data_IF_053193842013
#
_entry.id   IF_053193842013
#
_cell.length_a   1.000
_cell.length_b   1.000
_cell.length_c   1.000
_cell.angle_alpha   90.00
_cell.angle_beta   90.00
_cell.angle_gamma   90.00
#
_symmetry.space_group_name_H-M   'P 1'
#
loop_
_entity.id
_entity.type
_entity.pdbx_description
1 polymer ?
#
# COMPACT_ATOMS: atom_id res chain seq x y z
N UNK A 1 26.44 27.31 -28.80
CA UNK A 1 27.20 27.80 -27.75
C UNK A 1 26.42 28.48 -26.55
N UNK A 2 25.83 27.80 -25.71
CA UNK A 2 25.27 28.04 -24.26
C UNK A 2 26.34 29.15 -23.84
N UNK A 3 25.81 30.44 -23.40
CA UNK A 3 27.00 30.67 -22.45
C UNK A 3 27.00 29.92 -21.12
N UNK A 4 28.04 28.97 -20.37
CA UNK A 4 28.51 28.40 -19.54
C UNK A 4 28.81 29.88 -18.49
N UNK A 5 27.70 30.56 -17.85
CA UNK A 5 28.47 31.19 -16.09
C UNK A 5 29.59 30.34 -15.55
N UNK A 6 30.48 30.86 -15.70
CA UNK A 6 32.03 30.34 -15.46
C UNK A 6 31.38 30.47 -13.94
N UNK A 7 31.49 29.70 -12.92
CA UNK A 7 31.45 29.39 -11.46
C UNK A 7 32.64 30.70 -11.13
N UNK A 8 32.54 31.71 -10.79
CA UNK A 8 33.73 32.73 -10.61
C UNK A 8 33.79 32.76 -8.95
N UNK A 9 33.13 32.18 -7.99
CA UNK A 9 33.79 32.40 -6.42
C UNK A 9 32.92 30.99 -5.95
N UNK A 10 33.38 30.40 -4.58
CA UNK A 10 33.83 29.12 -4.26
C UNK A 10 31.96 29.16 -3.90
N UNK A 11 31.32 28.23 -4.29
CA UNK A 11 29.97 27.46 -3.75
C UNK A 11 29.80 26.79 -2.37
N UNK A 12 29.15 26.81 -1.18
CA UNK A 12 29.05 26.27 0.13
C UNK A 12 27.88 25.67 -0.18
N UNK A 13 27.52 23.98 -0.04
CA UNK A 13 26.27 24.14 0.19
C UNK A 13 26.41 22.94 1.70
N UNK A 14 25.56 23.45 2.43
CA UNK A 14 25.78 22.43 3.78
C UNK A 14 24.32 21.34 3.68
N UNK A 15 24.56 20.44 3.71
CA UNK A 15 23.34 19.16 3.65
C UNK A 15 22.59 19.26 4.36
N UNK A 16 22.60 19.89 5.76
CA UNK A 16 22.17 20.35 6.65
C UNK A 16 20.94 21.76 6.56
N UNK A 17 21.28 22.44 5.90
CA UNK A 17 20.70 23.64 5.22
C UNK A 17 19.59 23.12 3.92
N UNK A 18 19.80 21.88 3.26
CA UNK A 18 18.68 21.85 2.42
C UNK A 18 17.63 20.91 2.50
N UNK A 19 16.78 21.19 1.59
CA UNK A 19 15.30 20.50 1.86
C UNK A 19 14.89 19.00 1.50
N UNK A 20 14.53 18.17 2.07
CA UNK A 20 13.98 17.11 1.24
C UNK A 20 13.31 17.73 -0.11
N UNK A 21 13.62 16.97 -1.07
CA UNK A 21 12.97 16.66 -2.50
C UNK A 21 11.94 15.51 -2.39
N UNK A 22 10.69 15.30 -2.37
CA UNK A 22 10.36 13.55 -2.43
C UNK A 22 10.70 12.81 -4.11
N UNK A 23 11.50 11.89 -3.43
CA UNK A 23 12.37 11.12 -4.22
C UNK A 23 11.47 9.28 -4.95
N UNK A 24 9.58 9.07 -4.29
CA UNK A 24 9.10 8.15 -3.99
C UNK A 24 8.78 8.21 -2.60
N UNK A 25 7.85 6.86 -2.32
CA UNK A 25 7.35 7.08 -1.13
C UNK A 25 8.48 6.38 -0.60
N UNK A 26 9.58 5.73 -0.61
CA UNK A 26 10.58 5.21 -0.01
C UNK A 26 11.97 5.80 -0.02
N UNK A 27 12.05 7.21 -0.13
CA UNK A 27 13.06 7.91 -0.73
C UNK A 27 13.13 8.94 -0.76
N UNK A 28 14.00 10.18 -0.24
CA UNK A 28 14.30 11.78 -0.36
C UNK A 28 15.52 11.70 -1.21
N UNK A 29 15.28 13.06 -1.60
CA UNK A 29 17.03 13.77 -2.07
C UNK A 29 17.09 15.21 -1.61
N UNK A 30 17.99 15.24 -1.04
CA UNK A 30 18.76 16.59 -0.43
C UNK A 30 19.98 17.08 -1.76
N UNK A 31 19.28 17.84 -2.11
CA UNK A 31 20.48 18.69 -3.90
C UNK A 31 21.38 19.43 -2.98
N UNK A 32 22.93 19.31 -3.12
CA UNK A 32 23.83 20.03 -2.69
C UNK A 32 24.40 20.99 -3.57
N UNK A 33 24.27 20.89 -4.77
CA UNK A 33 24.91 21.94 -6.10
C UNK A 33 24.30 20.99 -7.60
N UNK A 34 23.91 21.88 -8.26
CA UNK A 34 23.61 22.05 -10.06
C UNK A 34 22.60 23.54 -9.96
N UNK A 35 22.78 23.49 -11.33
CA UNK A 35 22.58 24.88 -12.22
C UNK A 35 23.39 25.79 -11.95
N UNK A 36 23.16 26.87 -12.17
CA UNK A 36 23.58 28.51 -11.70
C UNK A 36 25.39 28.37 -11.69
N UNK A 37 25.52 27.98 -13.06
CA UNK A 37 26.80 27.68 -13.94
C UNK A 37 28.09 26.34 -13.10
N UNK A 38 27.49 25.98 -12.17
CA UNK A 38 27.87 24.29 -11.74
C UNK A 38 27.79 23.05 -12.84
N UNK A 39 28.88 22.77 -13.49
CA UNK A 39 28.61 21.75 -14.48
C UNK A 39 28.36 20.51 -13.52
N UNK A 40 27.78 20.30 -12.49
CA UNK A 40 27.25 19.06 -12.03
C UNK A 40 26.34 19.30 -11.53
N UNK A 41 25.24 18.24 -11.21
CA UNK A 41 24.26 17.77 -10.16
C UNK A 41 24.28 16.81 -9.35
N UNK A 42 24.34 17.70 -7.72
CA UNK A 42 24.64 16.58 -6.98
C UNK A 42 23.79 16.55 -5.45
N UNK A 43 23.82 15.68 -5.21
CA UNK A 43 23.01 15.55 -3.68
C UNK A 43 22.85 14.25 -2.99
N UNK A 44 22.09 13.78 -1.52
CA UNK A 44 21.90 13.13 -0.92
C UNK A 44 21.11 12.67 -1.00
N UNK A 45 20.73 11.33 -1.56
CA UNK A 45 19.75 10.47 -1.67
C UNK A 45 19.72 9.13 -0.49
N UNK A 46 18.47 9.57 0.17
CA UNK A 46 18.05 8.34 1.39
C UNK A 46 16.87 7.99 0.95
N UNK A 47 17.67 6.40 0.75
CA UNK A 47 16.49 5.25 0.52
C UNK A 47 16.15 4.17 1.28
N UNK A 48 15.20 4.38 1.89
CA UNK A 48 14.16 3.06 2.88
C UNK A 48 14.99 1.53 2.33
N UNK A 49 14.47 0.36 3.34
CA UNK A 49 14.21 -0.85 2.89
C UNK A 49 13.58 -0.64 2.02
N UNK A 50 13.51 -1.75 0.43
CA UNK A 50 12.95 -2.17 -0.40
C UNK A 50 12.56 -1.07 -1.37
N UNK A 51 13.01 0.05 -1.51
CA UNK A 51 13.05 1.33 -2.07
C UNK A 51 13.63 0.80 -3.69
N UNK A 52 12.92 0.73 -4.62
CA UNK A 52 13.68 0.50 -6.31
C UNK A 52 13.38 1.88 -6.73
N UNK A 53 14.09 2.17 -8.04
CA UNK A 53 13.51 2.99 -8.94
C UNK A 53 13.02 2.64 -9.86
N UNK A 54 11.94 3.10 -10.78
CA UNK A 54 12.01 3.01 -11.98
C UNK A 54 12.96 2.29 -12.63
N UNK A 55 12.44 1.73 -13.88
CA UNK A 55 13.67 1.73 -14.81
C UNK A 55 13.82 3.10 -15.33
N UNK A 56 14.95 3.91 -15.50
CA UNK A 56 15.20 4.89 -16.20
C UNK A 56 16.73 5.29 -16.91
N UNK A 57 16.89 6.37 -17.40
CA UNK A 57 18.24 6.44 -18.27
C UNK A 57 18.73 8.07 -18.24
N UNK A 58 19.39 8.16 -18.33
CA UNK A 58 19.34 9.79 -18.67
C UNK A 58 20.73 10.42 -19.86
N UNK A 59 21.04 11.10 -20.08
CA UNK A 59 21.64 11.50 -21.50
C UNK A 59 22.86 11.75 -21.25
N UNK A 60 23.73 11.67 -19.87
CA UNK A 60 24.93 11.34 -19.59
C UNK A 60 25.19 10.68 -18.31
N UNK A 61 26.86 10.30 -17.99
CA UNK A 61 27.11 9.49 -16.86
C UNK A 61 26.57 9.97 -15.20
N UNK A 62 25.56 8.99 -14.80
CA UNK A 62 25.17 9.32 -13.23
C UNK A 62 26.14 8.06 -12.38
N UNK A 63 26.80 8.55 -11.49
CA UNK A 63 27.26 8.36 -10.24
C UNK A 63 27.12 7.89 -9.54
N UNK A 64 27.09 7.06 -9.16
CA UNK A 64 26.57 6.69 -7.34
C UNK A 64 27.29 6.05 -6.21
N UNK A 65 27.69 7.13 -5.37
CA UNK A 65 29.02 6.80 -4.30
C UNK A 65 27.60 5.70 -3.15
N UNK A 66 27.86 5.23 -2.50
CA UNK A 66 27.23 4.56 -1.04
C UNK A 66 28.20 4.97 -0.04
N UNK A 67 27.32 6.02 0.70
CA UNK A 67 27.97 6.32 2.35
C UNK A 67 27.62 5.54 2.84
N UNK A 68 26.40 4.62 3.36
CA UNK A 68 25.77 4.09 4.46
C UNK A 68 24.68 3.20 3.65
N UNK A 69 24.96 1.88 4.01
CA UNK A 69 24.12 0.39 3.49
C UNK A 69 24.16 0.13 2.54
N UNK A 70 23.43 -0.46 1.42
CA UNK A 70 23.63 -1.83 1.15
C UNK A 70 22.96 -1.01 -0.68
N UNK A 71 23.73 -0.88 -1.47
CA UNK A 71 22.63 -0.79 -3.18
C UNK A 71 23.07 -1.69 -4.02
N UNK A 72 21.28 -2.40 -4.30
CA UNK A 72 21.75 -3.43 -5.78
C UNK A 72 21.30 -2.63 -7.00
N UNK A 73 22.06 -2.38 -7.76
CA UNK A 73 22.31 -2.01 -9.27
C UNK A 73 22.31 -3.00 -10.79
N UNK A 74 21.37 -2.53 -11.66
CA UNK A 74 21.79 -3.53 -12.84
C UNK A 74 21.08 -2.50 -13.84
N UNK A 75 21.35 -3.23 -14.83
CA UNK A 75 21.11 -2.42 -16.27
C UNK A 75 19.91 -3.14 -16.98
N UNK A 76 19.37 -2.64 -17.80
CA UNK A 76 17.95 -3.27 -18.53
C UNK A 76 18.52 -4.56 -19.68
N UNK A 77 17.40 -5.42 -19.11
CA UNK A 77 17.91 -6.93 -19.94
C UNK A 77 19.56 -7.62 -19.12
N UNK A 78 19.78 -6.80 -17.81
CA UNK A 78 20.64 -7.74 -17.35
C UNK A 78 20.42 -7.40 -15.71
N UNK A 79 19.36 -8.06 -15.32
CA UNK A 79 18.50 -7.93 -14.12
C UNK A 79 19.57 -9.40 -13.29
N UNK A 80 19.47 -10.42 -13.95
CA UNK A 80 20.33 -11.68 -13.34
C UNK A 80 22.28 -11.43 -13.30
N UNK A 81 22.62 -9.79 -13.47
CA UNK A 81 23.76 -9.76 -13.40
C UNK A 81 23.97 -8.46 -12.28
N UNK A 82 22.59 -8.16 -11.70
CA UNK A 82 22.74 -7.12 -10.83
C UNK A 82 23.90 -7.10 -9.62
N UNK A 83 24.29 -5.77 -9.34
CA UNK A 83 25.85 -5.60 -8.82
C UNK A 83 25.19 -4.88 -7.26
N UNK A 84 25.27 -6.14 -6.29
CA UNK A 84 26.03 -5.35 -4.69
C UNK A 84 27.10 -4.21 -5.00
N UNK A 85 26.37 -3.37 -3.85
CA UNK A 85 27.01 -2.28 -3.87
C UNK A 85 26.80 -2.36 -2.46
N UNK A 86 28.09 -1.45 -1.49
CA UNK A 86 28.44 -1.72 -0.32
C UNK A 86 28.67 -0.32 0.12
N UNK A 87 29.02 0.18 0.98
CA UNK A 87 29.59 1.78 1.63
C UNK A 87 30.69 1.57 1.13
N UNK A 88 31.27 2.94 0.41
CA UNK A 88 32.58 2.91 0.11
C UNK A 88 32.93 2.86 -1.48
N UNK A 89 31.35 1.88 -2.09
CA UNK A 89 31.52 1.32 -3.55
C UNK A 89 31.40 2.53 -4.19
N UNK A 90 31.58 2.60 -5.65
CA UNK A 90 30.87 3.47 -6.41
C UNK A 90 30.13 3.10 -7.81
N UNK A 91 29.62 2.98 -8.28
CA UNK A 91 28.97 2.99 -9.61
C UNK A 91 28.63 4.13 -10.79
N UNK A 92 29.31 3.77 -12.11
CA UNK A 92 29.58 4.86 -13.06
C UNK A 92 28.20 4.03 -13.85
N UNK A 93 27.21 4.70 -14.10
CA UNK A 93 26.33 4.25 -14.99
C UNK A 93 26.00 5.03 -16.98
N UNK A 94 26.10 4.42 -17.45
CA UNK A 94 26.76 4.74 -18.93
C UNK A 94 25.81 5.61 -19.58
N UNK A 95 25.59 6.66 -20.16
CA UNK A 95 24.70 7.68 -21.21
C UNK A 95 23.35 6.88 -21.37
N UNK A 96 22.14 7.14 -21.67
CA UNK A 96 21.21 6.41 -22.58
C UNK A 96 21.05 4.89 -22.35
N UNK A 97 21.73 4.37 -21.40
CA UNK A 97 21.25 2.41 -21.17
C UNK A 97 20.04 2.86 -20.10
N UNK A 98 19.40 2.17 -19.75
CA UNK A 98 18.04 2.07 -19.17
C UNK A 98 18.95 1.08 -17.79
N UNK A 99 18.33 2.08 -16.56
CA UNK A 99 18.99 1.25 -15.23
C UNK A 99 17.93 1.47 -13.90
N UNK A 100 18.33 0.61 -13.26
CA UNK A 100 17.58 0.48 -11.74
C UNK A 100 18.87 0.70 -10.65
N UNK A 101 18.45 0.98 -10.05
CA UNK A 101 19.03 1.13 -8.18
C UNK A 101 18.03 1.00 -6.82
N UNK A 102 18.44 0.56 -6.07
CA UNK A 102 17.48 0.58 -4.77
C UNK A 102 18.50 -0.39 -4.01
N UNK A 103 17.17 -0.08 -2.66
CA UNK A 103 18.03 -0.78 -1.43
C UNK A 103 17.35 -2.22 -0.97
N UNK A 104 18.14 -3.09 -1.62
CA UNK A 104 17.96 -4.37 -1.07
C UNK A 104 17.80 -5.16 0.19
N UNK A 105 18.69 -4.09 1.22
CA UNK A 105 18.97 -4.25 2.26
C UNK A 105 17.89 -3.95 3.49
N UNK A 106 18.18 -4.45 4.73
CA UNK A 106 17.15 -3.84 6.05
C UNK A 106 17.73 -2.69 6.88
N UNK A 107 18.54 -1.82 6.49
CA UNK A 107 18.83 -0.51 6.62
C UNK A 107 18.82 0.49 5.73
N UNK A 108 18.57 1.24 6.37
CA UNK A 108 18.65 2.54 5.25
C UNK A 108 19.98 3.24 4.51
N UNK A 109 19.93 3.02 3.17
CA UNK A 109 20.39 3.42 2.26
C UNK A 109 20.84 4.63 1.99
N UNK A 110 22.39 5.21 2.07
CA UNK A 110 22.39 6.82 1.89
C UNK A 110 23.67 6.44 0.59
N UNK A 111 23.44 7.48 -0.24
CA UNK A 111 24.16 7.58 -1.08
C UNK A 111 24.32 8.77 -1.86
N UNK A 112 25.04 9.56 -2.38
CA UNK A 112 25.53 10.87 -3.45
C UNK A 112 25.47 10.50 -4.81
N UNK A 113 24.20 10.93 -5.01
CA UNK A 113 23.70 11.07 -6.70
C UNK A 113 25.09 11.47 -6.93
N UNK A 114 25.41 11.51 -8.49
CA UNK A 114 26.04 12.30 -9.01
C UNK A 114 26.00 12.35 -10.67
N UNK A 115 25.36 13.27 -11.47
CA UNK A 115 24.68 13.57 -12.53
C UNK A 115 25.98 14.96 -13.18
N UNK A 116 26.46 14.31 -14.67
CA UNK A 116 27.24 15.06 -15.17
C UNK A 116 26.79 16.14 -15.80
N UNK A 117 26.20 16.84 -15.41
CA UNK A 117 25.16 17.96 -15.77
C UNK A 117 24.64 18.90 -15.27
N UNK A 118 24.64 19.80 -15.43
CA UNK A 118 23.67 21.11 -14.48
C UNK A 118 22.71 20.69 -14.15
N UNK A 119 22.12 19.82 -15.03
CA UNK A 119 20.49 19.98 -14.39
C UNK A 119 20.69 18.19 -14.51
N UNK A 120 19.35 17.73 -13.63
CA UNK A 120 18.97 16.44 -13.33
C UNK A 120 18.05 16.20 -14.60
N UNK A 121 18.24 14.96 -16.06
CA UNK A 121 17.51 15.07 -16.59
C UNK A 121 17.34 13.56 -16.81
N UNK A 122 15.93 12.64 -16.35
CA UNK A 122 15.47 11.55 -16.27
C UNK A 122 14.41 11.44 -17.41
N UNK A 123 14.51 10.20 -18.06
CA UNK A 123 13.86 9.67 -19.16
C UNK A 123 13.55 8.18 -18.20
N UNK A 124 12.18 7.89 -18.54
CA UNK A 124 11.38 6.69 -17.96
C UNK A 124 11.41 5.41 -19.25
N UNK A 125 11.46 4.44 -19.51
CA UNK A 125 11.11 3.45 -20.18
C UNK A 125 9.81 3.40 -20.31
N UNK A 126 9.26 3.66 -19.13
CA UNK A 126 7.66 3.79 -19.34
C UNK A 126 6.67 4.83 -20.00
N UNK A 127 7.55 5.79 -20.58
CA UNK A 127 6.82 7.32 -20.54
C UNK A 127 6.32 7.71 -19.89
N UNK A 128 6.60 7.71 -18.32
CA UNK A 128 6.34 8.77 -17.31
C UNK A 128 7.08 10.32 -17.31
N UNK A 129 5.81 11.17 -17.26
CA UNK A 129 7.21 12.58 -17.36
C UNK A 129 7.45 13.41 -16.06
N UNK A 130 8.59 13.77 -16.60
CA UNK A 130 9.62 14.51 -15.30
C UNK A 130 8.57 16.30 -14.97
N UNK A 131 8.93 16.29 -13.70
CA UNK A 131 8.68 17.89 -13.96
C UNK A 131 9.47 19.14 -13.88
N UNK A 132 10.06 20.28 -13.89
CA UNK A 132 10.78 21.20 -14.12
C UNK A 132 12.22 20.73 -13.34
N UNK A 133 12.13 19.97 -12.67
CA UNK A 133 13.40 19.61 -11.94
C UNK A 133 14.20 18.23 -12.30
N UNK A 134 13.41 17.14 -13.02
CA UNK A 134 14.27 15.81 -13.70
C UNK A 134 13.43 14.51 -12.62
N UNK A 135 12.60 15.77 -11.44
CA UNK A 135 12.26 14.89 -10.75
C UNK A 135 11.00 13.76 -11.05
N UNK A 136 10.35 12.66 -10.69
CA UNK A 136 8.74 12.10 -10.82
C UNK A 136 7.70 13.72 -10.71
N UNK A 137 7.28 13.60 -11.58
CA UNK A 137 5.97 14.23 -11.07
C UNK A 137 4.87 13.71 -10.07
N UNK A 138 4.68 13.59 -8.90
CA UNK A 138 3.81 13.14 -7.87
C UNK A 138 2.10 13.68 -7.63
N UNK A 139 2.21 14.78 -8.58
CA UNK A 139 1.13 15.72 -8.76
C UNK A 139 0.89 17.02 -7.35
N UNK A 140 2.37 17.01 -7.07
CA UNK A 140 2.35 18.56 -5.72
C UNK A 140 4.00 18.85 -6.26
N UNK A 141 4.02 19.43 -7.44
CA UNK A 141 4.98 20.46 -7.24
C UNK A 141 4.78 21.72 -6.92
N UNK A 142 4.26 22.22 -5.98
CA UNK A 142 4.01 23.95 -5.90
C UNK A 142 5.74 25.08 -5.80
N UNK A 143 6.74 24.05 -6.62
CA UNK A 143 7.74 24.83 -6.61
C UNK A 143 8.41 25.90 -5.66
N UNK A 144 7.86 25.44 -4.50
CA UNK A 144 8.04 26.11 -3.02
C UNK A 144 8.74 25.17 -2.43
N UNK A 145 10.19 25.67 -2.04
CA UNK A 145 10.73 24.60 -0.63
C UNK A 145 9.32 24.21 0.60
N UNK A 146 9.24 22.87 0.44
CA UNK A 146 8.42 22.08 2.19
C UNK A 146 9.29 22.43 3.08
N UNK A 147 9.49 23.72 3.57
CA UNK A 147 10.31 23.73 4.74
C UNK A 147 10.32 23.12 5.72
N UNK A 148 11.89 22.46 6.06
CA UNK A 148 12.23 21.34 7.02
C UNK A 148 11.20 21.98 8.10
N UNK A 149 10.21 20.85 8.51
CA UNK A 149 9.93 20.58 9.38
C UNK A 149 10.73 20.60 10.35
N UNK A 150 11.14 21.48 11.71
CA UNK A 150 11.87 21.27 13.03
C UNK A 150 11.53 19.75 13.07
N UNK A 151 12.77 18.75 13.10
CA UNK A 151 12.24 17.53 13.64
C UNK A 151 12.02 17.53 14.69
N UNK A 152 10.90 17.24 15.62
CA UNK A 152 9.79 16.64 16.49
C UNK A 152 10.49 15.65 17.48
N UNK A 153 9.83 15.01 18.19
CA UNK A 153 10.83 14.07 18.84
C UNK A 153 10.44 12.95 18.21
N UNK A 154 11.29 11.79 18.33
CA UNK A 154 11.15 10.75 17.78
C UNK A 154 9.74 9.80 18.69
N UNK A 155 9.28 9.81 17.83
CA UNK A 155 7.96 8.83 18.26
C UNK A 155 7.92 7.13 18.07
N UNK A 156 8.39 6.61 16.51
CA UNK A 156 8.07 5.36 15.82
C UNK A 156 9.56 4.94 15.47
N UNK A 157 10.38 4.45 15.71
CA UNK A 157 11.59 3.47 14.90
C UNK A 157 12.54 5.25 14.65
N UNK A 158 12.77 6.06 15.57
CA UNK A 158 13.25 7.15 15.15
C UNK A 158 12.48 8.46 14.79
N UNK A 159 11.36 7.92 13.43
CA UNK A 159 10.25 8.74 13.40
C UNK A 159 9.56 9.54 13.89
N UNK A 160 9.89 11.37 13.31
CA UNK A 160 9.01 12.00 14.16
C UNK A 160 7.36 12.44 13.46
N UNK A 161 6.16 13.10 14.32
CA UNK A 161 5.54 13.23 13.95
C UNK A 161 4.75 13.74 12.35
N UNK A 162 5.74 14.32 11.75
CA UNK A 162 5.37 14.72 10.35
C UNK A 162 6.05 14.02 9.28
N UNK A 163 7.05 12.71 9.75
CA UNK A 163 7.50 11.88 8.95
C UNK A 163 6.36 10.36 9.26
N UNK A 164 5.89 10.50 10.48
CA UNK A 164 4.70 9.39 10.45
C UNK A 164 3.41 9.95 9.57
N UNK A 165 3.21 11.01 9.46
CA UNK A 165 2.29 11.77 8.54
C UNK A 165 2.35 11.13 7.45
N UNK A 166 3.80 11.65 7.00
CA UNK A 166 4.07 11.27 5.51
C UNK A 166 3.96 9.92 5.03
N UNK A 167 4.21 8.90 5.98
CA UNK A 167 4.61 7.48 5.66
C UNK A 167 2.97 7.46 5.59
N UNK A 168 1.79 7.53 6.61
CA UNK A 168 0.59 6.61 6.90
C UNK A 168 -0.70 7.48 6.59
N UNK A 169 -0.11 8.73 6.23
CA UNK A 169 -1.33 9.40 6.17
C UNK A 169 -1.90 9.01 4.26
N UNK A 170 -2.61 8.34 3.94
CA UNK A 170 -3.10 8.48 2.77
C UNK A 170 -3.75 9.99 2.36
N UNK A 171 -4.85 10.22 3.26
CA UNK A 171 -5.13 11.77 2.57
C UNK A 171 -4.31 12.88 2.22
N UNK A 172 -3.64 12.91 3.45
CA UNK A 172 -2.19 13.93 2.97
C UNK A 172 -1.53 13.06 1.28
N UNK A 173 -1.42 11.89 1.18
CA UNK A 173 -0.79 11.22 0.27
C UNK A 173 -1.71 11.58 -1.15
N UNK A 174 -3.03 11.62 -1.43
CA UNK A 174 -3.72 11.94 -2.06
C UNK A 174 -4.88 13.03 -1.67
N UNK A 175 -4.65 13.80 -2.43
CA UNK A 175 -5.16 15.29 -2.25
C UNK A 175 -6.97 15.02 -2.96
N UNK A 176 -6.91 14.59 -3.68
CA UNK A 176 -8.27 14.34 -4.47
C UNK A 176 -8.88 12.76 -4.35
N UNK A 177 -8.43 12.30 -3.21
CA UNK A 177 -9.16 11.33 -2.38
C UNK A 177 -10.60 11.46 -2.39
N UNK A 178 -11.29 12.18 -2.07
CA UNK A 178 -12.79 12.70 -1.85
C UNK A 178 -13.41 12.40 -3.55
N UNK A 179 -12.79 12.66 -4.41
CA UNK A 179 -12.76 12.15 -6.00
C UNK A 179 -13.68 10.44 -6.24
N UNK A 180 -12.11 10.04 -5.94
CA UNK A 180 -12.43 8.16 -6.14
C UNK A 180 -13.68 7.62 -4.53
N UNK A 181 -14.09 8.22 -3.13
CA UNK A 181 -14.92 7.99 -2.93
C UNK A 181 -16.85 8.41 -3.60
N UNK A 182 -16.59 9.55 -4.16
CA UNK A 182 -17.58 9.71 -4.95
C UNK A 182 -17.90 8.71 -5.68
N UNK A 183 -16.75 8.70 -6.83
CA UNK A 183 -16.79 8.01 -7.90
C UNK A 183 -17.64 6.63 -7.77
N UNK A 184 -16.69 5.75 -6.63
CA UNK A 184 -17.06 4.33 -6.06
C UNK A 184 -18.81 4.48 -5.67
N UNK A 185 -19.01 5.39 -5.23
CA UNK A 185 -20.35 5.44 -4.38
C UNK A 185 -21.31 5.84 -5.42
N UNK A 186 -21.26 6.39 -6.56
CA UNK A 186 -21.85 6.67 -7.98
C UNK A 186 -21.68 5.72 -8.35
N UNK A 187 -21.29 4.94 -8.57
CA UNK A 187 -21.04 3.77 -9.38
C UNK A 187 -21.98 2.22 -9.16
N UNK A 188 -21.99 2.27 -7.57
CA UNK A 188 -22.27 1.62 -6.45
C UNK A 188 -23.90 1.47 -6.52
N UNK A 189 -24.33 3.14 -6.92
CA UNK A 189 -25.99 3.12 -6.76
C UNK A 189 -26.45 2.74 -7.56
N UNK A 190 -26.75 2.42 -8.84
CA UNK A 190 -27.57 1.28 -9.95
C UNK A 190 -27.35 -0.13 -9.15
N UNK A 191 -25.88 -0.35 -8.76
CA UNK A 191 -25.67 -1.89 -8.91
C UNK A 191 -26.12 -2.65 -7.54
N UNK A 192 -26.52 -1.86 -6.83
CA UNK A 192 -27.67 -2.04 -5.73
C UNK A 192 -28.81 -3.01 -5.75
N UNK A 193 -29.07 -2.19 -6.85
CA UNK A 193 -30.95 -2.65 -7.47
C UNK A 193 -30.97 -3.53 -8.26
N UNK A 194 -29.65 -3.38 -9.08
CA UNK A 194 -29.69 -3.94 -10.69
C UNK A 194 -29.11 -5.57 -10.14
N UNK A 195 -28.24 -6.12 -9.01
CA UNK A 195 -27.49 -7.24 -9.36
C UNK A 195 -28.93 -7.77 -8.31
N UNK A 196 -28.78 -9.50 -8.92
CA UNK A 196 -29.57 -9.96 -8.01
C UNK A 196 -29.35 -10.48 -6.33
N UNK A 197 -30.07 -10.36 -5.57
CA UNK A 197 -30.21 -10.54 -4.07
C UNK A 197 -30.84 -9.94 -3.13
N UNK A 198 -30.23 -9.87 -1.72
CA UNK A 198 -30.85 -9.37 -0.77
C UNK A 198 -30.00 -8.21 -0.31
N UNK A 199 -30.42 -6.97 0.25
CA UNK A 199 -30.27 -6.05 0.92
C UNK A 199 -30.30 -5.80 2.47
N UNK A 200 -29.67 -5.45 3.22
CA UNK A 200 -29.84 -4.88 4.46
C UNK A 200 -30.23 -6.08 5.69
N UNK A 201 -29.31 -7.42 5.39
CA UNK A 201 -29.45 -8.75 5.58
C UNK A 201 -28.83 -8.45 7.21
N UNK A 202 -29.61 -8.64 8.38
CA UNK A 202 -28.73 -8.52 9.69
C UNK A 202 -28.43 -9.25 9.86
N UNK A 203 -27.11 -9.41 9.89
CA UNK A 203 -26.08 -10.72 10.59
C UNK A 203 -25.90 -10.06 12.48
N UNK A 204 -25.99 -9.38 13.04
CA UNK A 204 -25.51 -8.74 14.55
C UNK A 204 -26.66 -7.70 14.93
N UNK A 205 -26.59 -6.90 15.86
CA UNK A 205 -27.67 -6.15 17.09
C UNK A 205 -27.45 -5.40 17.17
N UNK A 206 -25.98 -4.66 16.10
CA UNK A 206 -25.79 -2.91 16.04
C UNK A 206 -26.32 -2.72 14.62
N UNK A 207 -26.65 -1.27 14.77
CA UNK A 207 -27.44 -0.72 13.84
C UNK A 207 -26.48 -1.15 12.46
N UNK A 208 -25.28 -0.76 12.36
CA UNK A 208 -24.78 -1.39 10.75
C UNK A 208 -24.07 -2.60 11.00
N UNK A 209 -24.95 -3.59 11.60
CA UNK A 209 -24.63 -5.02 11.51
C UNK A 209 -25.15 -5.69 10.35
N UNK A 210 -25.36 -5.05 8.87
CA UNK A 210 -25.84 -5.28 8.70
C UNK A 210 -25.02 -5.83 6.99
N UNK A 211 -25.40 -6.71 6.20
CA UNK A 211 -24.75 -7.09 5.22
C UNK A 211 -25.53 -6.79 3.49
N UNK A 212 -25.04 -6.59 2.03
CA UNK A 212 -25.85 -6.75 1.22
C UNK A 212 -25.31 -8.01 0.39
N UNK A 213 -26.21 -8.78 0.31
CA UNK A 213 -25.99 -10.58 -0.76
C UNK A 213 -26.12 -10.17 -1.98
N UNK A 214 -25.55 -10.00 -2.90
CA UNK A 214 -25.34 -9.98 -4.27
C UNK A 214 -25.10 -11.19 -4.45
N UNK A 215 -26.01 -12.28 -5.31
CA UNK A 215 -26.18 -13.47 -5.59
C UNK A 215 -25.49 -14.26 -6.59
N UNK A 216 -24.40 -14.78 -6.93
CA UNK A 216 -24.10 -15.77 -7.69
C UNK A 216 -25.11 -16.69 -8.20
N UNK A 217 -24.12 -17.78 -9.20
CA UNK A 217 -24.59 -19.05 -9.06
C UNK A 217 -25.19 -19.80 -8.29
N UNK A 218 -25.91 -20.45 -7.92
CA UNK A 218 -26.25 -22.01 -6.99
C UNK A 218 -24.97 -22.72 -6.87
N UNK A 219 -24.86 -22.90 -5.19
CA UNK A 219 -23.20 -23.47 -5.39
C UNK A 219 -22.57 -22.99 -5.56
N UNK A 220 -22.32 -22.02 -6.22
CA UNK A 220 -20.91 -21.14 -6.24
C UNK A 220 -20.24 -20.88 -5.32
N UNK A 221 -18.88 -20.22 -5.53
CA UNK A 221 -18.04 -19.44 -4.20
C UNK A 221 -18.83 -18.45 -3.49
N UNK A 222 -18.64 -18.17 -2.47
CA UNK A 222 -18.57 -16.62 -1.71
C UNK A 222 -17.45 -15.61 -1.36
N UNK A 223 -17.64 -14.82 -1.51
CA UNK A 223 -16.83 -13.64 -0.85
C UNK A 223 -16.95 -12.83 -0.54
N UNK A 224 -16.92 -12.62 0.67
CA UNK A 224 -16.96 -11.46 1.64
C UNK A 224 -15.77 -10.42 1.67
N UNK A 225 -16.68 -9.41 1.70
CA UNK A 225 -15.55 -8.33 1.79
C UNK A 225 -15.87 -7.01 2.58
N UNK A 226 -15.03 -6.96 3.32
CA UNK A 226 -14.92 -5.95 4.12
C UNK A 226 -14.61 -4.25 3.59
N UNK A 227 -15.27 -3.27 3.73
CA UNK A 227 -14.75 -1.48 3.09
C UNK A 227 -13.59 -1.25 3.75
N UNK A 228 -13.09 -0.33 3.42
CA UNK A 228 -12.22 0.49 4.45
C UNK A 228 -12.91 1.82 5.15
N UNK A 229 -11.72 2.66 5.26
CA UNK A 229 -12.67 3.83 5.89
C UNK A 229 -11.85 4.57 7.09
N UNK A 230 -10.63 3.44 7.84
CA UNK A 230 -10.10 3.90 8.96
C UNK A 230 -10.88 3.85 10.56
N UNK A 231 -11.48 2.52 10.25
CA UNK A 231 -12.85 2.30 11.17
C UNK A 231 -14.18 3.32 11.65
N UNK A 232 -14.07 4.60 10.55
CA UNK A 232 -14.62 5.64 11.55
C UNK A 232 -15.54 6.32 10.03
N UNK A 233 -15.54 5.91 8.99
CA UNK A 233 -16.04 6.36 7.69
C UNK A 233 -16.39 5.38 6.65
N UNK A 234 -17.52 5.48 5.65
CA UNK A 234 -17.74 4.54 4.98
C UNK A 234 -18.61 3.73 5.38
N UNK A 235 -19.30 3.22 4.26
CA UNK A 235 -20.47 2.36 4.29
C UNK A 235 -20.75 1.05 3.42
N UNK A 236 -21.13 0.06 3.34
CA UNK A 236 -21.61 -1.25 2.53
C UNK A 236 -22.13 -0.85 1.16
N UNK A 237 -22.90 0.58 1.09
CA UNK A 237 -23.74 0.92 0.15
C UNK A 237 -22.58 1.74 -0.78
N UNK A 238 -21.69 1.64 -0.46
CA UNK A 238 -20.51 2.85 -1.53
C UNK A 238 -19.52 1.53 -2.26
N UNK A 239 -19.89 0.67 -1.86
CA UNK A 239 -18.81 -0.74 -2.53
C UNK A 239 -19.72 -1.83 -3.29
N UNK A 240 -20.79 -1.78 -3.82
CA UNK A 240 -21.93 -2.67 -4.83
C UNK A 240 -21.12 -2.70 -5.78
N UNK A 241 -19.91 -2.00 -6.24
CA UNK A 241 -19.31 -1.92 -7.43
C UNK A 241 -18.33 -3.31 -7.42
N UNK A 242 -18.05 -3.94 -6.52
CA UNK A 242 -17.25 -4.94 -5.60
C UNK A 242 -17.54 -6.50 -6.72
N UNK A 243 -19.40 -6.33 -6.46
CA UNK A 243 -19.76 -7.49 -6.73
C UNK A 243 -20.28 -7.72 -8.40
N UNK A 244 -20.01 -6.63 -9.29
CA UNK A 244 -20.69 -6.94 -10.19
C UNK A 244 -19.48 -7.90 -11.04
N UNK A 245 -18.04 -7.47 -11.31
CA UNK A 245 -17.70 -8.92 -12.16
C UNK A 245 -17.47 -10.05 -11.36
N UNK A 246 -17.81 -10.06 -9.83
CA UNK A 246 -17.86 -11.49 -8.92
C UNK A 246 -19.19 -12.08 -9.59
N UNK A 247 -20.22 -11.36 -9.28
CA UNK A 247 -21.24 -12.18 -9.71
C UNK A 247 -21.04 -12.59 -11.11
N UNK A 248 -20.85 -11.82 -12.17
CA UNK A 248 -20.96 -12.23 -13.77
C UNK A 248 -20.27 -13.40 -13.84
N UNK A 249 -18.94 -13.69 -12.64
CA UNK A 249 -18.51 -14.77 -12.78
C UNK A 249 -19.08 -16.04 -11.83
N UNK A 250 -20.47 -15.98 -11.39
CA UNK A 250 -21.40 -16.62 -10.67
C UNK A 250 -20.82 -16.72 -9.35
N UNK A 251 -19.92 -15.61 -8.37
CA UNK A 251 -19.26 -15.64 -7.04
C UNK A 251 -20.49 -15.04 -6.13
N UNK A 252 -20.83 -15.25 -5.38
CA UNK A 252 -21.85 -14.86 -4.56
C UNK A 252 -21.18 -14.00 -3.70
N UNK A 253 -21.77 -12.65 -3.56
CA UNK A 253 -20.64 -11.54 -2.79
C UNK A 253 -21.42 -11.06 -1.86
N UNK A 254 -20.60 -11.14 -0.87
CA UNK A 254 -21.53 -10.23 0.68
C UNK A 254 -20.23 -9.84 0.68
N UNK A 255 -21.48 -7.98 1.21
CA UNK A 255 -20.61 -6.85 0.86
C UNK A 255 -21.23 -5.95 2.71
N UNK A 256 -20.50 -6.29 3.56
CA UNK A 256 -20.34 -6.04 4.98
C UNK A 256 -20.45 -4.76 5.34
N UNK A 257 -21.51 -4.44 6.25
CA UNK A 257 -21.25 -3.28 7.22
C UNK A 257 -20.81 -3.52 8.62
N UNK A 258 -20.30 -3.00 9.37
CA UNK A 258 -19.93 -2.69 10.77
C UNK A 258 -20.15 -1.33 11.50
N UNK A 259 -20.31 -1.71 12.79
CA UNK A 259 -20.30 0.11 14.00
C UNK A 259 -19.51 0.46 13.41
N UNK A 260 -18.84 1.94 13.79
CA UNK A 260 -17.76 2.84 13.23
C UNK A 260 -17.14 3.29 14.65
N UNK A 261 -15.94 3.63 15.01
CA UNK A 261 -15.62 4.44 16.20
C UNK A 261 -16.18 5.97 15.98
N UNK A 262 -16.37 6.29 16.59
CA UNK A 262 -16.82 6.80 17.86
C UNK A 262 -17.29 5.67 18.67
N UNK A 263 -18.76 5.57 18.37
CA UNK A 263 -20.04 4.59 18.53
C UNK A 263 -19.95 3.53 19.44
N UNK A 264 -18.38 2.50 18.68
CA UNK A 264 -18.27 1.36 19.15
C UNK A 264 -16.64 1.56 19.63
N UNK A 265 -15.92 0.77 20.25
CA UNK A 265 -14.27 0.58 20.43
C UNK A 265 -13.55 -0.35 19.81
N UNK A 266 -12.29 -0.47 19.11
CA UNK A 266 -11.88 -1.21 17.78
C UNK A 266 -12.20 -2.72 18.57
N UNK A 267 -11.89 -3.31 19.24
CA UNK A 267 -12.52 -4.35 20.15
C UNK A 267 -13.77 -5.18 19.61
N UNK A 268 -14.67 -3.89 19.71
CA UNK A 268 -16.55 -4.52 19.32
C UNK A 268 -16.45 -4.47 17.38
N UNK A 269 -15.51 -3.81 17.01
CA UNK A 269 -15.53 -3.98 15.63
C UNK A 269 -15.09 -5.20 14.98
N UNK A 270 -13.62 -5.50 15.88
CA UNK A 270 -13.17 -6.74 15.66
C UNK A 270 -14.22 -8.19 15.74
N UNK A 271 -14.87 -8.07 17.21
CA UNK A 271 -16.24 -9.10 17.31
C UNK A 271 -17.07 -8.87 16.05
N UNK A 272 -17.75 -7.38 15.78
CA UNK A 272 -18.35 -7.54 14.31
C UNK A 272 -17.80 -8.12 13.40
N UNK A 273 -16.73 -8.17 13.08
CA UNK A 273 -16.13 -8.79 11.77
C UNK A 273 -15.99 -9.66 12.22
N UNK A 274 -15.98 -11.03 13.21
CA UNK A 274 -16.27 -12.34 13.43
C UNK A 274 -17.52 -13.01 13.36
N UNK A 275 -18.53 -12.42 13.57
CA UNK A 275 -19.66 -12.33 13.96
C UNK A 275 -20.32 -12.43 12.50
N UNK A 276 -20.13 -11.21 11.25
CA UNK A 276 -20.23 -11.58 9.74
C UNK A 276 -19.70 -12.64 9.56
N UNK A 277 -18.33 -12.69 9.49
CA UNK A 277 -18.05 -14.48 8.71
C UNK A 277 -18.36 -15.56 9.22
N UNK A 278 -19.04 -15.90 10.67
CA UNK A 278 -19.61 -17.04 10.85
C UNK A 278 -20.68 -16.63 10.29
N UNK A 279 -21.82 -15.48 10.39
CA UNK A 279 -22.92 -15.74 9.37
C UNK A 279 -22.45 -16.09 8.29
N UNK A 280 -21.70 -15.46 7.54
CA UNK A 280 -21.79 -15.85 6.22
C UNK A 280 -20.96 -17.24 5.84
N UNK A 281 -20.52 -17.93 6.82
CA UNK A 281 -20.14 -19.59 6.56
C UNK A 281 -21.73 -20.36 7.28
N UNK A 282 -22.35 -19.82 8.02
CA UNK A 282 -23.91 -20.60 8.15
C UNK A 282 -24.56 -20.41 7.68
N UNK A 283 -24.54 -19.23 6.68
CA UNK A 283 -25.77 -18.85 6.33
C UNK A 283 -25.86 -19.63 4.41
N UNK A 284 -24.41 -19.12 4.08
CA UNK A 284 -24.11 -19.18 2.80
C UNK A 284 -23.18 -20.30 2.19
N UNK A 285 -22.56 -20.91 3.26
CA UNK A 285 -21.74 -22.16 3.30
C UNK A 285 -22.42 -23.06 4.02
N UNK A 286 -23.41 -23.75 5.01
CA UNK A 286 -23.42 -24.55 5.52
C UNK A 286 -22.33 -25.85 5.47
N UNK A 287 -22.31 -26.20 6.80
CA UNK A 287 -21.77 -27.70 6.75
C UNK A 287 -20.17 -27.23 5.77
N UNK A 288 -19.93 -26.06 5.25
CA UNK A 288 -18.80 -26.08 4.41
C UNK A 288 -19.15 -25.94 3.12
N UNK A 289 -20.16 -25.92 2.39
CA UNK A 289 -20.96 -26.94 1.29
C UNK A 289 -19.95 -25.63 0.07
N UNK A 290 -19.51 -24.78 0.53
CA UNK A 290 -19.27 -23.99 -0.70
C UNK A 290 -17.63 -23.17 -0.01
N UNK A 291 -16.85 -23.20 -0.81
CA UNK A 291 -15.60 -22.24 -0.58
C UNK A 291 -15.94 -20.73 -0.17
N UNK A 292 -15.41 -20.24 1.09
CA UNK A 292 -15.89 -18.95 1.40
C UNK A 292 -14.46 -18.55 1.17
N UNK A 293 -13.74 -16.69 0.63
CA UNK A 293 -13.00 -16.32 0.68
C UNK A 293 -13.30 -15.06 1.15
N UNK A 294 -12.39 -14.49 1.67
CA UNK A 294 -12.56 -12.94 2.46
C UNK A 294 -11.65 -11.74 1.09
N UNK A 295 -12.13 -10.79 1.17
CA UNK A 295 -11.51 -9.55 0.72
C UNK A 295 -11.36 -8.25 1.24
N UNK A 296 -10.84 -7.50 1.47
CA UNK A 296 -11.18 -6.18 2.01
C UNK A 296 -9.90 -4.78 2.02
N UNK A 297 -9.97 -3.75 2.50
CA UNK A 297 -9.88 -2.64 1.34
C UNK A 297 -9.21 -1.96 3.23
N UNK A 298 -7.59 -1.35 3.06
CA UNK A 298 -7.21 -0.86 4.17
C UNK A 298 -7.76 -1.21 5.53
N UNK A 299 -8.35 -0.67 5.94
CA UNK A 299 -8.88 -1.09 7.02
C UNK A 299 -10.06 -2.43 7.64
N UNK A 300 -10.74 -2.19 6.52
CA UNK A 300 -11.26 -3.67 6.01
C UNK A 300 -10.46 -5.22 5.41
N UNK A 301 -8.96 -4.46 5.25
CA UNK A 301 -8.19 -5.95 4.95
C UNK A 301 -7.76 -5.87 6.25
N UNK A 302 -7.17 -5.07 7.25
CA UNK A 302 -6.97 -5.90 8.66
C UNK A 302 -8.22 -6.36 9.48
N UNK A 303 -9.57 -5.98 9.30
CA UNK A 303 -10.39 -6.45 9.92
C UNK A 303 -10.73 -7.68 9.30
N UNK A 304 -10.62 -8.56 8.10
CA UNK A 304 -10.77 -9.35 7.43
C UNK A 304 -9.41 -10.19 7.63
N UNK A 305 -8.01 -9.80 7.66
CA UNK A 305 -7.18 -10.53 8.38
C UNK A 305 -6.78 -11.06 9.64
N UNK A 306 -7.56 -10.18 10.72
CA UNK A 306 -7.86 -10.46 11.55
C UNK A 306 -8.62 -11.55 12.32
N UNK A 307 -9.50 -11.57 11.41
CA UNK A 307 -10.60 -13.14 11.54
C UNK A 307 -10.03 -14.34 11.26
N UNK A 308 -8.66 -14.17 10.21
CA UNK A 308 -8.07 -15.22 10.08
C UNK A 308 -7.33 -15.38 11.60
N UNK A 309 -6.85 -15.00 12.30
CA UNK A 309 -6.43 -15.16 13.67
C UNK A 309 -7.35 -15.92 14.93
N UNK A 310 -9.02 -16.21 14.27
CA UNK A 310 -9.25 -16.36 15.54
C UNK A 310 -10.12 -17.62 15.09
N UNK A 311 -10.23 -18.89 16.41
CA UNK A 311 -10.70 -20.32 16.17
C UNK A 311 -12.06 -19.93 16.42
N UNK A 312 -13.19 -20.45 15.14
CA UNK A 312 -14.51 -20.34 15.13
C UNK A 312 -15.09 -21.48 15.58
N UNK A 313 -14.60 -22.65 16.18
CA UNK A 313 -15.03 -23.70 16.93
C UNK A 313 -16.14 -23.55 18.07
N UNK A 314 -15.69 -22.15 18.49
CA UNK A 314 -17.07 -21.64 19.59
C UNK A 314 -18.40 -21.25 18.96
N UNK A 315 -18.25 -20.76 17.59
CA UNK A 315 -19.44 -20.56 16.85
C UNK A 315 -19.62 -21.83 16.03
N UNK A 316 -19.17 -23.06 16.45
CA UNK A 316 -20.03 -24.03 15.75
C UNK A 316 -19.50 -24.50 14.38
N UNK A 317 -18.27 -23.46 13.87
CA UNK A 317 -17.73 -24.03 12.70
C UNK A 317 -16.08 -24.51 12.69
N UNK A 318 -15.52 -24.74 11.54
CA UNK A 318 -14.13 -25.40 11.73
C UNK A 318 -13.23 -24.17 12.41
N UNK A 319 -11.87 -24.77 12.39
CA UNK A 319 -11.18 -23.74 13.02
C UNK A 319 -10.98 -22.76 12.41
N UNK A 320 -10.61 -22.75 11.33
CA UNK A 320 -10.46 -21.60 10.10
C UNK A 320 -11.91 -22.36 8.66
N UNK A 321 -13.14 -21.42 8.80
CA UNK A 321 -13.89 -22.18 7.51
C UNK A 321 -13.70 -21.42 6.48
N UNK A 322 -12.55 -20.47 6.17
CA UNK A 322 -11.98 -19.67 4.80
C UNK A 322 -10.74 -20.13 4.54
N UNK A 323 -11.49 -20.07 3.04
CA UNK A 323 -10.28 -21.07 2.28
C UNK A 323 -9.14 -19.93 1.54
N UNK A 324 -9.20 -18.44 1.49
CA UNK A 324 -8.32 -17.35 1.10
C UNK A 324 -8.50 -15.94 1.45
N UNK A 325 -7.77 -15.48 1.57
CA UNK A 325 -8.26 -13.69 1.58
C UNK A 325 -7.30 -12.77 0.89
N UNK A 326 -7.83 -11.87 0.27
CA UNK A 326 -7.45 -10.57 -0.66
C UNK A 326 -7.22 -9.71 0.40
N UNK A 327 -5.90 -8.94 1.25
CA UNK A 327 -6.14 -7.92 1.75
C UNK A 327 -5.39 -7.07 1.03
N UNK A 328 -5.95 -6.23 0.83
CA UNK A 328 -5.60 -4.60 0.12
C UNK A 328 -5.46 -3.73 0.61
N UNK A 329 -4.36 -2.98 0.27
CA UNK A 329 -3.21 -1.85 1.40
C UNK A 329 -3.90 -1.52 3.00
N UNK A 330 -3.76 -3.16 3.34
CA UNK A 330 -4.28 -3.01 4.85
C UNK A 330 -3.09 -2.74 6.15
N UNK A 331 -3.77 -2.16 6.81
CA UNK A 331 -3.01 -1.92 8.09
C UNK A 331 -2.90 -3.35 8.76
N UNK A 332 -1.33 -4.06 8.46
CA UNK A 332 -0.88 -5.03 8.81
C UNK A 332 -0.23 -5.08 10.37
N UNK A 333 0.64 -3.88 10.91
CA UNK A 333 1.27 -3.54 12.28
C UNK A 333 0.22 -1.57 12.31
N UNK A 334 -0.28 -1.75 13.85
CA UNK A 334 -1.02 -0.86 14.02
C UNK A 334 -0.36 0.36 15.33
N UNK A 335 0.87 -0.13 15.36
CA UNK A 335 1.98 0.86 16.26
C UNK A 335 1.93 2.08 15.30
N UNK A 336 2.28 2.21 13.95
CA UNK A 336 2.47 3.46 13.40
C UNK A 336 0.99 4.36 13.52
N UNK A 337 -0.04 4.00 13.74
CA UNK A 337 -1.44 4.01 13.95
C UNK A 337 -1.69 4.50 15.43
N UNK A 338 -0.92 4.29 16.26
CA UNK A 338 -1.25 4.69 17.43
C UNK A 338 -0.17 6.07 17.81
N UNK A 339 0.59 6.18 17.20
CA UNK A 339 1.78 7.84 17.01
C UNK A 339 1.18 8.95 15.90
N UNK A 340 -0.01 7.95 15.04
CA UNK A 340 -0.52 9.14 14.35
C UNK A 340 -1.76 9.86 14.17
N UNK A 341 -1.75 11.50 14.08
CA UNK A 341 -2.39 12.17 14.76
C UNK A 341 -4.19 11.92 14.56
N UNK A 342 -4.17 11.65 13.46
CA UNK A 342 -5.77 10.83 13.12
C UNK A 342 -6.55 9.84 14.11
N UNK A 343 -5.55 9.15 14.80
CA UNK A 343 -6.02 8.07 15.35
C UNK A 343 -5.67 8.05 16.86
N UNK A 344 -5.12 9.43 17.28
CA UNK A 344 -4.86 9.20 19.17
C UNK A 344 -6.18 9.12 19.97
N UNK A 345 -7.14 9.37 19.63
CA UNK A 345 -8.38 9.57 20.51
C UNK A 345 -8.98 8.24 20.31
N UNK A 346 -8.87 6.87 19.34
CA UNK A 346 -8.96 5.60 19.35
C UNK A 346 -8.13 5.09 20.36
N UNK A 347 -7.28 5.77 21.24
CA UNK A 347 -6.48 5.23 22.46
C UNK A 347 -5.28 3.85 22.07
N UNK A 348 -5.00 3.72 21.21
CA UNK A 348 -4.19 2.48 21.17
C UNK A 348 -2.95 2.37 21.79
N UNK A 349 -3.24 1.44 22.74
CA UNK A 349 -2.25 1.31 23.78
C UNK A 349 -1.75 -0.07 23.87
N UNK A 350 -0.26 -0.47 23.87
CA UNK A 350 0.36 -1.43 23.32
C UNK A 350 -0.30 -3.02 23.40
N UNK A 351 -1.32 -3.32 24.26
CA UNK A 351 -2.73 -4.05 24.00
C UNK A 351 -3.58 -4.32 23.08
N UNK A 352 -3.69 -3.21 22.53
CA UNK A 352 -4.47 -2.88 21.47
C UNK A 352 -3.90 -3.47 20.59
N UNK A 353 -2.67 -2.38 20.03
CA UNK A 353 -1.66 -2.93 19.00
C UNK A 353 -0.98 -4.27 18.87
N UNK A 354 -0.98 -4.77 20.08
CA UNK A 354 -0.83 -5.93 19.92
C UNK A 354 -2.39 -7.19 19.42
N UNK A 355 -3.14 -6.46 19.79
CA UNK A 355 -4.29 -7.00 19.35
C UNK A 355 -5.02 -6.88 18.31
N UNK A 356 -4.81 -6.00 17.49
CA UNK A 356 -5.46 -5.27 16.30
C UNK A 356 -4.15 -5.59 14.89
N UNK A 357 -2.89 -6.38 15.32
CA UNK A 357 -1.94 -6.18 14.27
C UNK A 357 -1.54 -7.73 13.55
N UNK A 358 -2.51 -7.79 12.76
CA UNK A 358 -2.11 -9.35 11.55
C UNK A 358 -0.74 -9.34 11.62
N UNK A 359 0.49 -8.46 11.77
CA UNK A 359 1.95 -9.18 11.65
C UNK A 359 2.42 -9.79 12.99
N UNK A 360 1.54 -8.87 13.57
CA UNK A 360 1.55 -9.86 15.25
C UNK A 360 0.83 -10.95 15.97
N UNK A 361 0.02 -11.16 14.53
CA UNK A 361 -0.87 -12.28 15.21
C UNK A 361 -1.24 -12.60 13.59
N UNK A 362 -0.42 -13.89 13.37
CA UNK A 362 -0.44 -14.65 12.14
C UNK A 362 -2.03 -15.45 11.92
N UNK A 363 -2.50 -15.94 10.84
CA UNK A 363 -3.65 -16.69 10.92
C UNK A 363 -2.96 -17.84 11.60
N UNK A 364 -4.27 -18.54 11.85
CA UNK A 364 -4.01 -20.09 12.43
C UNK A 364 -4.28 -20.96 11.48
N UNK A 365 -4.43 -21.04 10.54
CA UNK A 365 -3.93 -22.43 9.31
C UNK A 365 -3.30 -21.88 8.64
N UNK A 366 -2.35 -22.73 8.15
CA UNK A 366 -1.20 -22.11 6.97
C UNK A 366 -1.79 -22.31 5.51
N UNK A 367 -3.10 -23.27 5.86
CA UNK A 367 -3.89 -23.94 4.20
C UNK A 367 -4.64 -22.31 3.66
N UNK A 368 -4.71 -21.66 4.57
CA UNK A 368 -5.86 -20.21 4.04
C UNK A 368 -4.80 -19.73 2.94
N UNK A 369 -4.87 -19.17 2.02
CA UNK A 369 -4.51 -18.54 0.93
C UNK A 369 -4.73 -17.43 0.69
N UNK A 370 -2.82 -16.10 0.86
CA UNK A 370 -3.23 -14.78 1.47
C UNK A 370 -2.54 -13.97 0.03
N UNK A 371 -3.58 -13.33 -0.05
CA UNK A 371 -3.36 -12.73 -1.24
C UNK A 371 -3.09 -10.73 -0.59
N UNK A 372 -1.96 -10.42 -0.47
CA UNK A 372 -1.40 -9.40 0.12
C UNK A 372 -1.55 -8.01 -1.31
N UNK A 373 -2.35 -7.34 -1.13
CA UNK A 373 -1.93 -6.43 -2.32
C UNK A 373 -1.84 -4.87 -2.09
N UNK A 374 -1.35 -4.02 -2.76
CA UNK A 374 -0.87 -3.15 -2.53
C UNK A 374 -0.37 -1.92 -3.57
N UNK A 375 -1.37 -0.71 -3.78
CA UNK A 375 -0.78 0.23 -5.05
C UNK A 375 0.33 0.58 -5.33
N UNK A 376 0.90 0.19 -6.32
CA UNK A 376 2.60 0.43 -6.29
C UNK A 376 2.97 2.19 -5.95
N UNK A 377 1.85 3.34 -5.64
CA UNK A 377 2.07 4.56 -5.93
C UNK A 377 1.49 5.24 -4.32
N UNK A 378 1.55 3.95 -3.61
CA UNK A 378 0.74 4.49 -2.48
C UNK A 378 2.10 5.23 -1.26
N UNK A 379 1.76 5.79 -0.37
CA UNK A 379 2.75 5.77 1.22
C UNK A 379 3.29 4.47 1.18
N UNK A 380 4.96 5.16 1.06
CA UNK A 380 5.52 3.80 1.76
C UNK A 380 5.49 3.39 2.88
N UNK A 381 5.02 3.71 4.19
CA UNK A 381 4.12 2.90 4.80
C UNK A 381 3.51 1.95 4.89
N UNK A 382 2.35 2.32 3.71
CA UNK A 382 1.50 1.10 3.21
C UNK A 382 1.91 0.08 2.37
N UNK A 383 2.83 0.23 1.27
CA UNK A 383 3.77 -0.58 0.60
C UNK A 383 4.64 -1.54 1.33
N UNK A 384 5.55 -0.91 2.59
CA UNK A 384 6.04 -1.88 3.46
C UNK A 384 5.06 -2.45 3.97
N UNK A 385 4.14 -1.96 5.03
CA UNK A 385 3.17 -3.04 5.61
C UNK A 385 3.44 -4.30 4.76
N UNK A 386 2.63 -3.81 3.74
CA UNK A 386 2.01 -4.90 2.65
C UNK A 386 2.90 -6.12 2.62
N UNK A 387 4.68 -5.77 2.46
CA UNK A 387 5.59 -6.40 2.05
C UNK A 387 6.29 -7.23 3.32
N UNK A 388 6.17 -6.71 4.34
CA UNK A 388 6.78 -7.43 5.73
C UNK A 388 5.81 -7.98 6.13
N UNK A 389 4.25 -7.84 6.00
CA UNK A 389 3.02 -8.99 6.28
C UNK A 389 3.20 -10.31 5.42
N UNK A 390 3.64 -9.94 3.85
CA UNK A 390 3.53 -11.02 3.20
C UNK A 390 4.45 -11.89 3.15
N UNK A 391 5.93 -11.36 3.55
CA UNK A 391 7.21 -11.96 4.06
C UNK A 391 7.05 -12.43 5.20
N UNK A 392 6.66 -11.71 6.18
CA UNK A 392 6.42 -12.83 7.66
C UNK A 392 5.59 -14.08 7.61
N UNK A 393 4.25 -13.68 6.84
CA UNK A 393 3.50 -14.60 6.55
C UNK A 393 4.32 -16.02 5.80
N UNK A 394 4.84 -15.55 4.91
CA UNK A 394 6.02 -16.66 3.98
C UNK A 394 6.52 -17.68 4.82
N UNK A 395 7.65 -16.84 5.37
CA UNK A 395 8.43 -17.32 6.18
C UNK A 395 7.69 -18.12 7.55
N UNK A 396 6.75 -17.99 8.11
CA UNK A 396 5.95 -18.92 8.90
C UNK A 396 5.25 -20.19 8.04
N UNK A 397 5.57 -20.58 6.65
CA UNK A 397 4.93 -21.59 6.17
C UNK A 397 3.41 -21.06 5.59
N UNK A 398 2.79 -20.22 5.56
CA UNK A 398 1.39 -19.49 5.18
C UNK A 398 1.54 -19.46 3.52
N UNK A 399 0.78 -19.71 2.81
CA UNK A 399 0.55 -19.15 1.31
C UNK A 399 0.55 -17.89 1.00
N UNK A 400 1.71 -17.31 1.15
CA UNK A 400 1.25 -15.45 0.89
C UNK A 400 1.91 -15.43 -0.40
N UNK A 401 1.18 -14.34 -1.26
CA UNK A 401 1.20 -13.57 -2.67
C UNK A 401 1.43 -12.43 -2.25
N UNK A 402 2.52 -11.32 -3.09
CA UNK A 402 2.65 -10.10 -2.94
C UNK A 402 1.90 -9.83 -3.93
N UNK A 403 0.73 -8.46 -4.35
CA UNK A 403 0.89 -7.96 -5.82
C UNK A 403 1.00 -6.51 -5.77
N UNK A 404 1.54 -5.96 -6.69
CA UNK A 404 1.54 -4.78 -6.78
C UNK A 404 0.89 -4.27 -7.69
N UNK A 405 -0.20 -3.45 -7.62
CA UNK A 405 -1.09 -2.91 -8.34
C UNK A 405 -0.04 -1.36 -9.33
N UNK A 406 0.41 -1.44 -10.13
CA UNK A 406 1.60 -0.44 -11.06
C UNK A 406 0.33 1.15 -10.67
N UNK A 407 1.04 2.12 -10.87
CA UNK A 407 0.15 3.30 -10.66
C UNK A 407 -1.24 3.70 -9.90
N UNK A 408 -1.80 2.60 -9.45
CA UNK A 408 -2.85 2.58 -8.36
C UNK A 408 -1.98 3.19 -6.98
N UNK A 409 -2.47 4.65 -6.50
CA UNK A 409 -2.87 5.27 -5.36
C UNK A 409 -3.61 4.08 -4.35
N UNK A 410 -3.61 4.26 -2.66
CA UNK A 410 -4.46 4.07 -1.57
C UNK A 410 -5.73 3.80 -1.87
N UNK A 411 -7.20 5.32 -2.46
CA UNK A 411 -7.82 5.39 -3.00
C UNK A 411 -8.49 4.81 -4.49
N UNK A 412 -7.33 4.46 -5.62
CA UNK A 412 -7.79 4.67 -6.82
C UNK A 412 -7.63 2.63 -7.13
N UNK A 413 -6.99 2.26 -5.58
CA UNK A 413 -6.49 0.46 -6.12
C UNK A 413 -7.80 -0.57 -5.75
N UNK A 414 -8.59 0.07 -4.75
CA UNK A 414 -9.95 -0.65 -4.46
C UNK A 414 -10.67 -0.79 -5.58
N UNK A 415 -11.12 0.49 -6.56
CA UNK A 415 -11.46 0.79 -7.47
C UNK A 415 -11.51 -0.29 -8.59
N UNK A 416 -10.44 -0.78 -8.55
CA UNK A 416 -10.03 -1.85 -9.64
C UNK A 416 -10.65 -3.08 -9.43
N UNK A 417 -11.33 -3.54 -8.18
CA UNK A 417 -12.19 -4.66 -7.92
C UNK A 417 -13.50 -4.64 -8.59
N UNK A 418 -14.08 -3.59 -9.78
CA UNK A 418 -14.64 -3.58 -10.27
C UNK A 418 -14.46 -3.67 -12.00
N UNK A 419 -13.59 -3.49 -12.03
CA UNK A 419 -12.96 -3.97 -13.64
C UNK A 419 -12.96 -5.77 -13.44
N UNK A 420 -13.59 -6.24 -14.71
CA UNK A 420 -13.60 -7.84 -14.94
C UNK A 420 -11.51 -7.77 -14.87
N UNK A 421 -11.26 -7.80 -16.30
CA UNK A 421 -9.96 -7.45 -16.43
C UNK A 421 -8.29 -7.12 -15.82
N UNK A 422 -8.69 -6.65 -14.66
CA UNK A 422 -7.66 -6.01 -13.65
C UNK A 422 -7.14 -7.22 -12.91
N UNK A 423 -5.71 -7.33 -12.85
CA UNK A 423 -4.95 -8.30 -12.45
C UNK A 423 -5.82 -8.46 -10.66
N UNK A 424 -5.92 -7.90 -10.27
CA UNK A 424 -6.45 -7.54 -8.53
C UNK A 424 -7.88 -8.40 -8.56
N UNK A 425 -9.10 -8.19 -9.65
CA UNK A 425 -10.12 -8.82 -9.81
C UNK A 425 -10.39 -10.56 -10.23
N UNK A 426 -9.35 -10.36 -11.35
CA UNK A 426 -9.04 -11.64 -11.42
C UNK A 426 -8.37 -12.55 -10.69
N UNK A 427 -7.71 -11.79 -9.89
CA UNK A 427 -6.76 -12.60 -8.75
C UNK A 427 -7.80 -13.30 -7.50
N UNK A 428 -8.48 -12.35 -7.20
CA UNK A 428 -10.06 -12.48 -6.57
C UNK A 428 -10.74 -13.71 -6.50
N UNK A 429 -11.30 -13.59 -8.22
CA UNK A 429 -11.81 -14.63 -8.92
C UNK A 429 -11.32 -16.12 -8.88
N UNK A 430 -9.64 -16.39 -9.14
CA UNK A 430 -9.03 -17.18 -8.59
C UNK A 430 -8.94 -18.03 -7.32
N UNK A 431 -8.94 -17.15 -6.76
CA UNK A 431 -8.49 -17.35 -5.17
C UNK A 431 -10.29 -18.03 -4.74
N UNK A 432 -11.08 -17.11 -5.57
CA UNK A 432 -12.53 -17.76 -4.97
C UNK A 432 -13.12 -19.10 -5.39
N UNK A 433 -12.62 -19.32 -6.36
CA UNK A 433 -12.66 -20.69 -7.44
C UNK A 433 -11.80 -21.65 -7.19
N UNK A 434 -10.54 -21.50 -6.11
CA UNK A 434 -9.68 -22.58 -5.83
C UNK A 434 -8.99 -22.64 -7.20
N UNK A 435 -8.73 -21.92 -8.11
CA UNK A 435 -7.38 -21.72 -8.83
C UNK A 435 -6.34 -20.90 -8.57
N UNK A 436 -5.74 -21.72 -7.79
CA UNK A 436 -3.98 -21.44 -7.42
C UNK A 436 -2.63 -20.72 -8.31
#
# INVERSE_FOLDING_TARGET
MQDTQTLTEARIARLAEQADVNFGPLASYRRLVGGDGVPIFTGIQTCEPGYMTRMHWHPYVEALFVIEGEATVYLEGREAQAQRLTAGDIVALPPNIPHVFGNPGTRTLRMLGIHSSPERIVNFVDGTKTGAHGFVDYGVDTGQPVAPAAAGPALWRGLDAAQMVRLFDNRAAVPDGDAHFKARAERSVPLRTSLPGERDVRYGPGPRQLVDVYAGAPGGPVVLFFHGGGWRNQSKEAFAFVAEPLVAEGITTVVAGYDLFPQVGMLDIMREAREVVAWTCRTLAPQGGRRVVLAGHSSGAQLAGMTLTHDFRREGLARTPVQGALLISGSHDMEPHRHHPRYLDMGLDEVLVQKTSTLRNPPLDTDVELVVAVGAAETSGYVRQSTEYCEAMAARGHRAELLLSPGDNHFSVIGRLGEADHPLTRRLVALARGRG
#
